data_IF_913906870941
#
_entry.id   IF_913906870941
#
_cell.length_a   1.000
_cell.length_b   1.000
_cell.length_c   1.000
_cell.angle_alpha   90.00
_cell.angle_beta   90.00
_cell.angle_gamma   90.00
#
_symmetry.space_group_name_H-M   'P 1'
#
loop_
_entity.id
_entity.type
_entity.pdbx_description
1 polymer ?
#
# COMPACT_ATOMS: atom_id res chain seq x y z
N UNK A 1 -4.68 14.07 1.54
CA UNK A 1 -3.92 14.28 0.42
C UNK A 1 -3.94 15.48 -0.54
N UNK A 2 -3.07 16.85 -1.00
CA UNK A 2 -3.26 16.95 -2.03
C UNK A 2 -2.46 16.45 -3.39
N UNK A 3 -2.96 16.07 -4.60
CA UNK A 3 -1.50 15.63 -5.58
C UNK A 3 -1.83 16.09 -6.95
N UNK A 4 -1.09 16.21 -7.49
CA UNK A 4 -1.11 16.82 -8.87
C UNK A 4 -1.71 15.57 -10.35
N UNK A 5 -2.37 16.15 -10.63
CA UNK A 5 -2.38 15.19 -12.02
C UNK A 5 -1.93 14.90 -12.69
N UNK A 6 -1.37 13.61 -12.51
CA UNK A 6 -0.57 12.84 -14.02
C UNK A 6 0.81 12.38 -13.49
N UNK A 7 1.20 12.90 -11.88
CA UNK A 7 2.71 12.81 -10.99
C UNK A 7 2.09 10.75 -10.46
N UNK A 8 3.09 10.44 -10.54
CA UNK A 8 3.60 9.04 -9.96
C UNK A 8 4.10 9.43 -8.26
N UNK A 9 3.47 8.69 -7.38
CA UNK A 9 3.87 9.15 -5.44
C UNK A 9 3.49 7.94 -5.15
N UNK A 10 4.99 7.53 -4.58
CA UNK A 10 6.05 6.74 -3.54
C UNK A 10 4.29 6.59 -2.24
N UNK A 11 3.68 5.61 -2.21
CA UNK A 11 3.15 5.99 -0.82
C UNK A 11 3.79 5.00 0.10
N UNK A 12 3.90 5.04 1.01
CA UNK A 12 4.22 4.25 2.44
C UNK A 12 3.57 3.95 3.31
N UNK A 13 2.71 2.77 3.18
CA UNK A 13 1.32 2.54 4.53
C UNK A 13 2.11 1.40 5.64
N UNK A 14 2.06 1.74 6.72
CA UNK A 14 2.03 0.90 7.48
C UNK A 14 0.70 0.77 8.91
N UNK A 15 0.66 -0.39 9.07
CA UNK A 15 -0.37 -0.95 9.66
C UNK A 15 0.48 -0.64 11.42
N UNK A 16 -0.33 -0.29 11.92
CA UNK A 16 0.19 0.23 13.49
C UNK A 16 -1.04 -0.64 14.09
N UNK A 17 -1.92 -1.78 13.80
CA UNK A 17 -3.02 -2.38 14.51
C UNK A 17 -2.59 -3.52 14.89
N UNK A 18 -2.24 -3.79 16.24
CA UNK A 18 -1.46 -4.98 16.94
C UNK A 18 -2.45 -6.36 16.22
N UNK A 19 -4.27 -6.39 15.83
CA UNK A 19 -4.39 -7.59 15.87
C UNK A 19 -5.54 -7.51 14.93
N UNK A 20 -5.26 -6.47 13.89
CA UNK A 20 -6.87 -6.19 12.85
C UNK A 20 -5.82 -5.98 11.65
N UNK A 21 -6.51 -6.60 10.26
CA UNK A 21 -6.42 -6.79 8.97
C UNK A 21 -6.80 -5.59 8.74
N UNK A 22 -5.75 -4.69 7.84
CA UNK A 22 -6.61 -3.46 7.15
C UNK A 22 -6.30 -3.69 5.65
N UNK A 23 -7.80 -3.66 5.40
CA UNK A 23 -7.55 -3.20 3.51
C UNK A 23 -7.68 -1.38 3.33
N UNK A 24 -6.62 -1.39 2.48
CA UNK A 24 -6.14 -0.11 2.00
C UNK A 24 -6.85 -0.07 0.59
N UNK A 25 -7.44 1.15 -0.23
CA UNK A 25 -7.14 1.09 -1.65
C UNK A 25 -7.63 2.28 -2.20
N UNK A 26 -7.86 2.89 -3.54
CA UNK A 26 -8.17 4.29 -3.61
C UNK A 26 -8.88 4.29 -4.54
N UNK A 27 -10.31 4.71 -4.96
CA UNK A 27 -11.05 4.52 -5.68
C UNK A 27 -10.37 5.25 -6.81
N UNK A 28 -11.06 4.26 -8.39
CA UNK A 28 -10.25 4.67 -9.22
C UNK A 28 -8.87 4.72 -9.44
N UNK A 29 -8.26 4.25 -8.72
CA UNK A 29 -6.79 4.41 -8.80
C UNK A 29 -5.96 3.04 -8.27
N UNK A 30 -5.00 2.53 -9.41
CA UNK A 30 -4.73 1.36 -9.23
C UNK A 30 -3.15 1.60 -8.81
N UNK A 31 -3.13 0.58 -7.77
CA UNK A 31 -2.15 0.58 -6.62
C UNK A 31 -0.65 -0.17 -7.19
N UNK A 32 0.61 -0.08 -7.49
CA UNK A 32 1.72 -0.86 -7.56
C UNK A 32 2.46 -0.69 -6.21
N UNK A 33 2.17 -2.03 -5.98
CA UNK A 33 3.28 -2.71 -4.79
C UNK A 33 4.96 -2.82 -5.07
N UNK A 34 5.72 -2.24 -5.08
CA UNK A 34 7.29 -2.20 -5.23
C UNK A 34 8.05 -2.83 -4.35
N UNK A 35 7.32 -2.55 -2.60
CA UNK A 35 7.84 -2.82 -1.82
C UNK A 35 6.67 -3.92 -0.74
N UNK A 36 7.22 -5.05 0.13
CA UNK A 36 6.50 -5.72 1.02
C UNK A 36 7.93 -5.96 2.38
N UNK A 37 7.79 -5.73 3.48
CA UNK A 37 8.35 -5.98 5.20
C UNK A 37 9.82 -5.55 4.59
N UNK A 38 9.87 -4.24 4.08
CA UNK A 38 11.54 -3.55 3.77
C UNK A 38 12.22 -4.38 2.54
N UNK A 39 11.20 -5.42 1.79
CA UNK A 39 11.91 -5.97 0.51
C UNK A 39 11.05 -5.70 -0.52
N UNK A 40 12.45 -5.62 -1.82
CA UNK A 40 11.73 -4.83 -2.79
C UNK A 40 11.10 -6.21 -3.43
N UNK A 41 9.94 -5.72 -3.80
CA UNK A 41 9.12 -7.20 -4.52
C UNK A 41 9.39 -6.91 -6.30
N UNK A 42 8.87 -7.98 -7.27
CA UNK A 42 7.84 -7.80 -8.12
C UNK A 42 6.55 -6.79 -8.22
N UNK A 43 7.06 -5.64 -9.09
CA UNK A 43 5.72 -4.80 -9.01
C UNK A 43 4.49 -5.58 -9.30
N UNK A 44 3.76 -5.76 -8.41
CA UNK A 44 2.06 -6.00 -8.79
C UNK A 44 1.54 -5.21 -8.57
N UNK A 45 0.71 -5.00 -9.90
CA UNK A 45 -0.65 -4.03 -9.92
C UNK A 45 -1.69 -4.45 -9.43
N UNK A 46 -2.40 -3.83 -8.31
CA UNK A 46 -3.70 -4.48 -7.71
C UNK A 46 -4.72 -2.98 -7.28
N UNK A 47 -5.86 -3.22 -7.02
CA UNK A 47 -6.89 -2.10 -6.65
C UNK A 47 -6.57 -1.69 -5.12
N UNK A 48 -6.45 -3.12 -4.63
CA UNK A 48 -6.86 -2.60 -2.82
C UNK A 48 -5.26 -3.64 -2.35
N UNK A 49 -4.82 -3.28 -1.35
CA UNK A 49 -3.96 -4.06 -0.72
C UNK A 49 -4.23 -4.33 0.69
N UNK A 50 -3.98 -5.52 1.13
CA UNK A 50 -4.51 -6.19 2.84
C UNK A 50 -2.96 -5.66 3.22
N UNK A 51 -3.07 -5.13 4.22
CA UNK A 51 -2.36 -5.39 5.50
C UNK A 51 -2.46 -5.96 6.58
N UNK A 52 -1.58 -7.19 6.96
CA UNK A 52 -1.96 -7.83 7.88
C UNK A 52 -1.19 -7.68 8.87
N UNK A 53 -1.68 -7.55 10.29
CA UNK A 53 -1.22 -7.20 11.46
C UNK A 53 0.38 -6.80 11.83
N UNK A 54 0.89 -6.35 12.83
CA UNK A 54 1.96 -6.36 12.57
C UNK A 54 3.02 -7.12 12.96
N UNK A 55 4.23 -7.87 12.11
CA UNK A 55 4.66 -8.76 12.52
C UNK A 55 6.16 -7.99 13.93
N UNK A 56 5.59 -9.05 14.67
CA UNK A 56 6.96 -9.02 15.86
C UNK A 56 8.73 -9.04 15.35
#
# INVERSE_FOLDING_TARGET
IDVVPGKTYLLRLINAALNMEVFFGIAEHKLAIVEADAEYTKPLTTDRVMLGPARP
#
